data_IF_712845036760
#
_entry.id   IF_712845036760
#
_cell.length_a   1.000
_cell.length_b   1.000
_cell.length_c   1.000
_cell.angle_alpha   90.00
_cell.angle_beta   90.00
_cell.angle_gamma   90.00
#
_symmetry.space_group_name_H-M   'P 1'
#
loop_
_entity.id
_entity.type
_entity.pdbx_description
1 polymer ?
#
# COMPACT_ATOMS: atom_id res chain seq x y z
N UNK A 1 1.52 7.84 -6.68
CA UNK A 1 2.02 7.43 -8.55
C UNK A 1 2.12 5.73 -8.49
N UNK A 2 0.30 5.80 -8.96
CA UNK A 2 -0.04 4.44 -8.83
C UNK A 2 1.36 3.88 -10.13
N UNK A 3 1.96 3.01 -9.82
CA UNK A 3 3.24 2.29 -10.56
C UNK A 3 2.59 1.45 -11.93
N UNK A 4 1.17 2.19 -12.57
CA UNK A 4 1.25 1.87 -14.46
C UNK A 4 2.55 2.04 -15.36
N UNK A 5 2.97 0.71 -15.44
CA UNK A 5 4.73 0.70 -16.26
C UNK A 5 4.69 1.97 -16.75
N UNK A 6 6.30 2.41 -15.78
CA UNK A 6 6.96 3.18 -16.85
C UNK A 6 7.49 2.74 -17.53
N UNK A 7 7.21 3.03 -19.07
CA UNK A 7 7.68 3.08 -20.46
C UNK A 7 9.06 3.47 -20.60
N UNK A 8 9.73 4.34 -20.03
CA UNK A 8 10.56 5.42 -20.69
C UNK A 8 10.26 6.90 -21.06
N UNK A 9 11.71 7.63 -20.31
CA UNK A 9 10.82 8.91 -21.31
C UNK A 9 10.15 9.52 -22.43
N UNK A 10 9.45 10.07 -23.46
CA UNK A 10 8.88 10.40 -24.37
C UNK A 10 7.67 9.17 -24.65
N UNK A 11 7.81 7.76 -24.37
CA UNK A 11 6.87 6.98 -24.56
C UNK A 11 5.40 7.10 -23.35
N UNK A 12 4.05 6.72 -24.63
CA UNK A 12 3.09 6.92 -24.51
C UNK A 12 2.74 6.33 -23.00
N UNK A 13 2.10 6.72 -21.59
CA UNK A 13 1.69 6.22 -20.64
C UNK A 13 0.68 5.16 -21.51
N UNK A 14 0.76 3.79 -21.13
CA UNK A 14 0.20 2.67 -21.18
C UNK A 14 -0.45 2.04 -19.77
N UNK A 15 -1.73 1.53 -19.82
CA UNK A 15 -2.30 1.15 -18.28
C UNK A 15 -1.61 -0.31 -18.68
N UNK A 16 -0.33 -1.25 -18.79
CA UNK A 16 0.21 -2.03 -19.03
C UNK A 16 0.12 -3.17 -17.80
N UNK A 17 -1.39 -2.78 -17.04
CA UNK A 17 -1.73 -4.02 -15.66
C UNK A 17 -3.06 -3.52 -15.56
N UNK A 18 -4.20 -4.38 -15.29
CA UNK A 18 -5.26 -4.35 -15.27
C UNK A 18 -5.47 -3.81 -13.37
N UNK A 19 -4.78 -2.81 -13.09
CA UNK A 19 -4.77 -2.59 -11.58
C UNK A 19 -5.74 -1.35 -12.43
N UNK A 20 -6.27 -1.28 -10.80
CA UNK A 20 -7.50 -0.22 -10.58
C UNK A 20 -7.07 0.71 -10.34
N UNK A 21 -7.25 2.16 -11.41
CA UNK A 21 -6.70 3.29 -10.64
C UNK A 21 -7.17 3.90 -9.61
N UNK A 22 -8.27 3.57 -9.47
CA UNK A 22 -8.72 3.86 -7.65
C UNK A 22 -7.77 4.17 -6.25
N UNK A 23 -6.79 2.99 -6.93
CA UNK A 23 -5.00 2.63 -5.79
C UNK A 23 -4.49 3.64 -5.81
N UNK A 24 -4.41 4.49 -6.69
CA UNK A 24 -3.75 5.82 -6.65
C UNK A 24 -3.94 6.83 -5.10
N UNK A 25 -5.44 6.72 -5.49
CA UNK A 25 -5.77 7.67 -4.23
C UNK A 25 -5.65 6.57 -2.51
N UNK A 26 -5.35 5.91 -2.75
CA UNK A 26 -5.04 5.26 -1.26
C UNK A 26 -4.64 6.22 -0.59
N UNK A 27 -3.58 6.50 -0.34
CA UNK A 27 -3.11 7.42 0.38
C UNK A 27 -2.65 9.04 -0.03
N UNK A 28 -2.73 9.32 -1.32
CA UNK A 28 -3.18 10.50 -1.96
C UNK A 28 -4.32 11.09 -2.52
N UNK A 29 -3.88 12.30 -3.75
CA UNK A 29 -5.09 12.86 -4.45
C UNK A 29 -4.64 13.22 -5.74
N UNK A 30 -4.42 12.03 -6.54
CA UNK A 30 -3.96 12.15 -8.13
C UNK A 30 -4.61 11.66 -8.84
N UNK A 31 -6.23 11.21 -8.84
CA UNK A 31 -6.69 11.10 -10.06
C UNK A 31 -7.96 12.29 -9.84
N UNK A 32 -8.35 12.41 -10.68
CA UNK A 32 -9.32 13.71 -11.76
C UNK A 32 -10.47 13.24 -11.00
N UNK A 33 -11.64 14.33 -10.54
CA UNK A 33 -12.70 14.31 -10.18
C UNK A 33 -13.86 13.64 -10.86
N UNK A 34 -13.60 13.06 -12.50
CA UNK A 34 -14.45 12.53 -12.87
C UNK A 34 -14.49 10.92 -13.04
N UNK A 35 -13.16 10.68 -12.18
CA UNK A 35 -13.63 9.35 -11.84
C UNK A 35 -14.23 9.02 -10.25
N UNK A 36 -14.41 9.68 -10.03
CA UNK A 36 -15.37 9.44 -8.40
C UNK A 36 -14.80 8.98 -7.62
N UNK A 37 -13.22 8.85 -7.42
CA UNK A 37 -12.67 8.19 -6.10
C UNK A 37 -12.34 9.30 -5.39
N UNK A 38 -12.94 9.32 -3.90
CA UNK A 38 -12.16 10.39 -2.94
C UNK A 38 -10.51 10.13 -3.01
N UNK A 39 -10.06 11.33 -2.24
CA UNK A 39 -8.64 11.22 -1.82
C UNK A 39 -8.36 10.59 -0.71
N UNK A 40 -7.47 9.70 -0.67
CA UNK A 40 -7.12 9.30 0.39
C UNK A 40 -8.11 8.41 1.65
N UNK A 41 -8.85 7.88 0.38
CA UNK A 41 -9.91 6.89 1.06
C UNK A 41 -9.02 5.83 1.49
N UNK A 42 -8.59 5.33 1.74
CA UNK A 42 -8.25 3.98 2.63
C UNK A 42 -8.21 4.68 4.23
N UNK A 43 -9.20 4.12 4.64
CA UNK A 43 -9.40 3.95 5.82
C UNK A 43 -9.35 2.49 6.85
N UNK A 44 -8.81 2.48 7.73
CA UNK A 44 -9.46 0.92 8.54
C UNK A 44 -10.96 1.09 9.06
N UNK A 45 -11.41 0.24 9.06
CA UNK A 45 -12.96 -0.20 9.28
C UNK A 45 -13.05 0.53 11.14
N UNK A 46 -14.06 1.96 11.11
CA UNK A 46 -14.41 2.30 12.69
C UNK A 46 -12.96 3.29 13.16
N UNK A 47 -12.35 3.62 11.58
CA UNK A 47 -10.63 3.56 12.10
C UNK A 47 -9.99 2.93 13.42
N UNK A 48 -9.86 2.02 12.99
CA UNK A 48 -9.05 1.18 13.75
C UNK A 48 -9.88 0.58 15.50
N UNK A 49 -11.13 1.67 15.20
CA UNK A 49 -12.03 1.03 16.62
C UNK A 49 -12.91 -0.27 17.00
N UNK A 50 -12.99 -0.68 17.93
CA UNK A 50 -13.48 -1.99 18.09
C UNK A 50 -14.57 -1.81 19.04
N UNK A 51 -15.91 -2.33 18.88
CA UNK A 51 -17.09 -2.11 20.13
C UNK A 51 -16.88 -3.44 21.09
N UNK A 52 -16.87 -3.01 22.39
CA UNK A 52 -16.69 -3.93 23.28
C UNK A 52 -17.91 -4.29 24.01
N UNK A 53 -18.09 -5.60 24.59
CA UNK A 53 -19.31 -6.47 24.83
C UNK A 53 -20.47 -5.24 25.63
N UNK A 54 -19.84 -3.76 26.23
CA UNK A 54 -20.72 -3.28 27.08
C UNK A 54 -21.02 -2.20 26.22
N UNK A 55 -20.61 -2.24 24.97
CA UNK A 55 -21.15 -1.25 23.90
C UNK A 55 -20.30 0.16 23.11
N UNK A 56 -18.92 0.17 24.63
CA UNK A 56 -18.19 0.91 24.14
C UNK A 56 -17.13 1.00 23.34
N UNK A 57 -16.76 2.06 22.27
CA UNK A 57 -15.94 1.58 21.76
C UNK A 57 -14.42 1.87 22.08
N UNK A 58 -13.77 1.07 22.04
CA UNK A 58 -12.17 1.30 22.53
C UNK A 58 -11.08 0.69 21.45
N UNK A 59 -9.96 1.70 21.47
CA UNK A 59 -8.77 1.37 20.36
C UNK A 59 -8.56 0.32 21.21
N UNK A 60 -7.72 -0.67 20.58
CA UNK A 60 -7.19 -1.92 21.17
C UNK A 60 -5.49 -1.48 21.25
N UNK A 61 -4.87 -2.16 22.21
CA UNK A 61 -3.21 -1.73 21.94
C UNK A 61 -2.34 -2.13 20.78
N UNK A 62 -1.80 -1.25 20.08
CA UNK A 62 -1.29 -1.48 19.13
C UNK A 62 -0.20 -2.75 19.34
N UNK A 63 0.03 -3.72 20.20
CA UNK A 63 0.96 -4.44 20.46
C UNK A 63 0.34 -5.77 20.05
N UNK A 64 -1.21 -5.80 20.41
CA UNK A 64 -1.65 -7.21 19.89
C UNK A 64 -1.72 -7.42 18.04
N UNK A 65 -1.31 -6.38 17.23
CA UNK A 65 -2.23 -6.65 15.80
C UNK A 65 -1.14 -7.05 15.53
N UNK A 66 0.30 -7.80 15.83
CA UNK A 66 1.04 -8.41 15.37
C UNK A 66 1.28 -9.91 14.49
N UNK A 67 0.32 -10.53 15.03
CA UNK A 67 -0.14 -12.19 15.36
C UNK A 67 -1.04 -12.38 14.18
N UNK A 68 -1.35 -11.48 13.24
CA UNK A 68 -2.14 -11.97 11.84
C UNK A 68 -1.87 -10.99 10.81
N UNK A 69 -0.77 -12.04 9.98
CA UNK A 69 -1.35 -11.30 8.36
C UNK A 69 0.26 -11.52 7.57
N UNK A 70 1.17 -12.74 8.68
CA UNK A 70 2.71 -12.90 7.90
C UNK A 70 2.56 -14.49 7.55
N UNK A 71 1.63 -15.48 6.91
CA UNK A 71 1.85 -16.72 6.36
C UNK A 71 3.13 -16.03 4.97
N UNK A 72 4.24 -16.88 5.75
CA UNK A 72 5.25 -17.18 4.77
C UNK A 72 5.38 -17.98 4.72
N UNK A 73 4.98 -18.31 3.56
CA UNK A 73 4.83 -19.83 3.01
C UNK A 73 5.82 -19.63 1.76
N UNK A 74 6.91 -20.43 1.74
CA UNK A 74 8.16 -20.24 1.04
C UNK A 74 9.51 -20.26 0.91
N UNK A 75 10.22 -21.46 1.79
CA UNK A 75 12.12 -20.85 1.98
C UNK A 75 11.83 -20.90 0.17
N UNK A 76 13.09 -19.78 -0.41
CA UNK A 76 13.34 -20.11 -1.70
C UNK A 76 14.87 -20.29 -0.94
N UNK A 77 15.31 -21.57 -1.08
CA UNK A 77 16.99 -22.28 -1.50
C UNK A 77 17.23 -21.99 -3.08
N UNK A 78 17.84 -21.34 -3.32
CA UNK A 78 18.84 -20.82 -4.76
C UNK A 78 19.80 -20.26 -4.31
N UNK A 79 21.06 -20.68 -3.95
CA UNK A 79 22.56 -20.01 -4.34
C UNK A 79 22.58 -19.41 -5.26
N UNK A 80 23.41 -18.34 -5.28
CA UNK A 80 23.65 -16.99 -6.30
C UNK A 80 23.99 -15.32 -6.10
N UNK A 81 24.82 -15.93 -5.58
CA UNK A 81 25.95 -14.34 -5.95
C UNK A 81 25.00 -12.89 -6.46
N UNK A 82 25.98 -12.31 -6.03
CA UNK A 82 25.77 -10.73 -6.78
C UNK A 82 25.60 -9.59 -6.42
N UNK A 83 25.92 -9.00 -5.62
CA UNK A 83 26.25 -7.36 -5.79
C UNK A 83 25.08 -6.28 -6.08
N UNK A 84 25.31 -5.33 -4.85
CA UNK A 84 24.66 -3.99 -5.39
C UNK A 84 24.09 -3.17 -4.18
N UNK A 85 25.56 -2.21 -3.54
CA UNK A 85 25.37 -1.11 -2.80
C UNK A 85 24.28 -0.29 -3.81
N UNK A 86 23.40 0.46 -2.91
CA UNK A 86 23.42 1.91 -2.48
C UNK A 86 22.51 2.37 -1.94
N UNK A 87 23.13 2.44 -0.45
CA UNK A 87 22.56 3.49 0.66
C UNK A 87 22.80 4.96 -0.05
N UNK A 88 22.12 5.76 0.55
CA UNK A 88 21.69 7.10 0.14
C UNK A 88 20.97 7.80 -0.59
N UNK A 89 20.12 8.33 -0.62
CA UNK A 89 19.50 9.23 0.21
C UNK A 89 18.39 9.81 0.47
N UNK A 90 18.26 9.86 2.01
CA UNK A 90 16.68 10.56 2.35
C UNK A 90 17.26 11.79 3.27
N UNK A 91 16.35 12.65 3.61
CA UNK A 91 16.08 14.19 3.98
C UNK A 91 16.99 15.67 3.16
N UNK A 92 16.01 16.47 3.37
CA UNK A 92 14.66 16.87 3.27
C UNK A 92 14.66 17.76 2.18
#
# INVERSE_FOLDING_TARGET
MVCCRYHGSGERFVLASGRDPALVNKASDFLKDHHCVPPYWRQDENKGMVRAPDGRWIQPDRRGHLHDDHHHDGHHVVDGDHHGHFRHFRQP
#
